data_IF_571583362021
#
_entry.id   IF_571583362021
#
_cell.length_a   1.000
_cell.length_b   1.000
_cell.length_c   1.000
_cell.angle_alpha   90.00
_cell.angle_beta   90.00
_cell.angle_gamma   90.00
#
_symmetry.space_group_name_H-M   'P 1'
#
loop_
_entity.id
_entity.type
_entity.pdbx_description
1 polymer ?
#
# COMPACT_ATOMS: atom_id res chain seq x y z
N UNK A 1 26.97 0.26 -8.51
CA UNK A 1 25.70 0.35 -6.95
C UNK A 1 26.46 0.39 -5.54
N UNK A 2 26.39 1.35 -4.73
CA UNK A 2 27.25 0.95 -3.69
C UNK A 2 26.71 -0.02 -2.51
N UNK A 3 27.24 -1.14 -2.85
CA UNK A 3 26.97 -2.30 -1.50
C UNK A 3 27.82 -2.19 -0.45
N UNK A 4 27.35 -1.36 0.86
CA UNK A 4 28.03 -1.27 1.93
C UNK A 4 27.15 -2.61 2.96
N UNK A 5 28.42 -3.43 2.81
CA UNK A 5 28.30 -4.94 3.91
C UNK A 5 28.05 -4.03 5.50
N UNK A 6 27.50 -4.40 6.05
CA UNK A 6 26.76 -4.12 6.88
C UNK A 6 28.06 -3.84 8.32
N UNK A 7 28.03 -2.97 8.63
CA UNK A 7 28.19 -2.95 10.82
C UNK A 7 29.30 -1.91 10.44
N UNK A 8 30.01 -1.40 9.52
CA UNK A 8 31.59 -0.30 9.65
C UNK A 8 31.58 1.34 9.19
N UNK A 9 30.51 1.60 8.28
CA UNK A 9 30.24 3.11 7.71
C UNK A 9 28.93 3.37 7.97
N UNK A 10 28.07 3.51 8.31
CA UNK A 10 26.85 3.55 8.96
C UNK A 10 26.34 5.08 8.78
N UNK A 11 27.20 6.16 8.94
CA UNK A 11 26.99 7.27 8.93
C UNK A 11 26.80 7.41 7.03
N UNK A 12 28.23 6.87 6.00
CA UNK A 12 27.86 7.10 5.05
C UNK A 12 27.10 6.12 4.11
N UNK A 13 26.29 5.45 4.66
CA UNK A 13 25.10 4.45 4.66
C UNK A 13 23.78 5.34 4.46
N UNK A 14 23.47 5.53 5.40
CA UNK A 14 22.59 6.69 5.77
C UNK A 14 22.50 7.28 4.76
N UNK A 15 23.48 8.14 4.44
CA UNK A 15 23.82 9.88 3.82
C UNK A 15 23.09 8.90 2.26
N UNK A 16 23.93 7.97 2.01
CA UNK A 16 23.61 6.77 0.02
C UNK A 16 22.19 6.91 0.26
N UNK A 17 21.38 5.99 1.49
CA UNK A 17 20.24 5.89 1.55
C UNK A 17 18.63 6.87 1.12
N UNK A 18 19.74 8.38 1.58
CA UNK A 18 18.97 9.57 1.33
C UNK A 18 18.92 9.96 -0.02
N UNK A 19 20.13 9.58 -0.24
CA UNK A 19 20.20 10.52 -1.61
C UNK A 19 19.02 9.36 -2.52
N UNK A 20 18.98 7.96 -2.41
CA UNK A 20 18.70 7.24 -3.59
C UNK A 20 16.57 7.29 -2.93
N UNK A 21 16.37 8.03 -2.27
CA UNK A 21 15.21 8.24 -1.71
C UNK A 21 14.74 9.22 -2.22
N UNK A 22 15.62 10.38 -2.27
CA UNK A 22 15.08 11.93 -2.76
C UNK A 22 15.27 11.61 -4.12
N UNK A 23 16.05 10.59 -5.03
CA UNK A 23 16.42 10.91 -6.41
C UNK A 23 17.21 9.41 -6.24
N UNK A 24 16.11 8.42 -6.80
CA UNK A 24 15.38 7.48 -7.22
C UNK A 24 16.74 6.93 -9.10
N UNK A 25 16.06 8.31 -9.42
CA UNK A 25 16.75 8.66 -10.88
C UNK A 25 17.70 8.36 -10.84
N UNK A 26 19.25 8.28 -10.30
CA UNK A 26 20.24 8.33 -10.07
C UNK A 26 20.82 6.95 -10.48
N UNK A 27 19.66 5.84 -9.74
CA UNK A 27 20.14 4.29 -9.91
C UNK A 27 19.69 4.04 -11.20
N UNK A 28 18.17 4.32 -11.32
CA UNK A 28 16.83 3.71 -12.33
C UNK A 28 17.10 4.07 -13.86
N UNK A 29 17.78 5.40 -13.80
CA UNK A 29 18.18 6.20 -15.36
C UNK A 29 19.63 5.50 -15.73
N UNK A 30 20.47 5.04 -14.98
CA UNK A 30 22.33 4.62 -15.01
C UNK A 30 21.75 3.77 -15.89
N UNK A 31 23.43 4.01 -17.04
CA UNK A 31 23.26 2.71 -17.60
C UNK A 31 23.43 1.48 -17.53
N UNK A 32 23.88 1.11 -16.57
CA UNK A 32 24.62 0.12 -16.11
C UNK A 32 23.34 -0.71 -15.12
N UNK A 33 22.06 0.01 -14.93
CA UNK A 33 21.00 -0.42 -14.10
C UNK A 33 20.61 -1.63 -14.28
N UNK A 34 20.74 -2.54 -15.49
CA UNK A 34 20.41 -3.80 -15.99
C UNK A 34 21.32 -4.64 -15.15
N UNK A 35 22.31 -4.02 -15.29
CA UNK A 35 23.58 -5.22 -14.15
C UNK A 35 23.84 -4.81 -12.86
N UNK A 36 22.58 -4.85 -12.39
CA UNK A 36 22.32 -4.55 -10.69
C UNK A 36 22.49 -6.03 -10.44
N UNK A 37 22.91 -6.64 -9.13
CA UNK A 37 22.57 -7.81 -8.58
C UNK A 37 21.15 -8.09 -7.77
N UNK A 38 20.35 -8.98 -8.30
CA UNK A 38 18.91 -9.47 -8.11
C UNK A 38 18.94 -8.50 -6.49
N UNK A 39 19.62 -8.94 -5.43
CA UNK A 39 19.49 -8.77 -4.11
C UNK A 39 19.17 -7.30 -3.94
N UNK A 40 20.44 -6.91 -4.61
CA UNK A 40 20.22 -4.54 -4.66
C UNK A 40 19.05 -4.39 -5.08
N UNK A 41 18.67 -4.92 -6.45
CA UNK A 41 17.52 -4.63 -7.18
C UNK A 41 16.32 -4.89 -6.11
N UNK A 42 15.95 -5.58 -4.90
CA UNK A 42 15.25 -6.35 -4.14
C UNK A 42 15.17 -5.42 -2.86
N UNK A 43 16.75 -4.90 -2.50
CA UNK A 43 16.71 -4.09 -1.65
C UNK A 43 15.84 -2.76 -2.13
N UNK A 44 16.29 -1.84 -2.95
CA UNK A 44 15.52 -0.80 -3.02
C UNK A 44 14.13 -0.72 -3.62
N UNK A 45 13.52 -2.29 -4.40
CA UNK A 45 12.22 -2.02 -4.03
C UNK A 45 11.23 -2.41 -3.09
N UNK A 46 12.46 -3.13 -1.92
CA UNK A 46 11.44 -2.72 -0.48
C UNK A 46 11.74 -1.65 0.26
N UNK A 47 11.86 -0.40 -0.60
CA UNK A 47 11.91 0.67 0.21
C UNK A 47 10.56 1.55 -0.16
N UNK A 48 10.23 1.73 1.10
CA UNK A 48 8.85 2.71 0.65
C UNK A 48 8.93 4.25 0.63
N UNK A 49 10.33 4.75 0.99
CA UNK A 49 10.36 6.31 0.52
C UNK A 49 10.78 6.65 -0.66
N UNK A 50 11.08 5.99 -1.84
CA UNK A 50 11.30 6.32 -2.84
C UNK A 50 10.15 6.80 -3.25
N UNK A 51 11.24 8.57 -3.66
CA UNK A 51 10.21 9.50 -4.41
C UNK A 51 10.14 9.32 -5.97
N UNK A 52 9.23 7.89 -6.58
CA UNK A 52 9.33 7.73 -7.87
C UNK A 52 7.79 7.44 -7.68
N UNK A 53 7.14 7.56 -8.93
CA UNK A 53 5.35 6.10 -9.19
C UNK A 53 6.19 5.06 -9.61
N UNK A 54 4.93 4.20 -8.77
CA UNK A 54 5.00 2.52 -8.69
C UNK A 54 5.19 2.58 -10.26
N UNK A 55 4.18 3.16 -10.99
CA UNK A 55 4.08 2.40 -12.65
C UNK A 55 5.48 2.73 -13.24
N UNK A 56 6.52 3.92 -12.42
CA UNK A 56 7.66 3.75 -13.56
C UNK A 56 8.49 2.98 -12.91
N UNK A 57 9.19 2.71 -11.82
CA UNK A 57 9.82 1.41 -11.02
C UNK A 57 9.38 0.47 -12.08
N UNK A 58 8.05 -0.33 -12.11
CA UNK A 58 7.44 -1.55 -13.07
C UNK A 58 8.17 -0.50 -14.57
N UNK A 59 8.46 0.14 -15.01
CA UNK A 59 8.99 -0.26 -16.91
C UNK A 59 10.72 -0.52 -16.06
N UNK A 60 11.12 -0.07 -15.26
CA UNK A 60 12.55 -0.36 -14.60
C UNK A 60 12.60 -1.99 -14.36
N UNK A 61 12.04 -2.80 -13.44
CA UNK A 61 11.82 -3.66 -13.30
C UNK A 61 11.73 -4.84 -14.10
N UNK A 62 10.99 -4.29 -15.66
CA UNK A 62 10.79 -5.17 -16.83
C UNK A 62 12.15 -5.05 -17.47
N UNK A 63 12.37 -3.91 -17.73
CA UNK A 63 13.59 -3.85 -18.61
C UNK A 63 15.23 -4.41 -18.31
N UNK A 64 15.11 -4.49 -17.00
CA UNK A 64 16.04 -5.78 -15.92
C UNK A 64 15.50 -6.99 -16.61
N UNK A 65 14.68 -7.37 -16.28
CA UNK A 65 14.76 -9.03 -16.28
C UNK A 65 14.31 -9.30 -17.84
N UNK A 66 14.00 -8.28 -18.77
CA UNK A 66 14.31 -8.15 -19.85
C UNK A 66 15.72 -8.84 -20.17
N UNK A 67 16.71 -7.71 -19.46
CA UNK A 67 18.14 -7.87 -19.69
C UNK A 67 18.74 -9.58 -18.87
N UNK A 68 18.02 -9.77 -18.35
CA UNK A 68 18.47 -10.89 -17.40
C UNK A 68 18.35 -12.47 -18.56
N UNK A 69 16.86 -12.38 -19.31
CA UNK A 69 16.56 -13.16 -19.86
C UNK A 69 16.40 -12.99 -21.57
N UNK A 70 17.77 -13.01 -22.46
CA UNK A 70 17.67 -12.66 -23.93
C UNK A 70 16.66 -12.80 -24.90
N UNK A 71 16.10 -14.54 -24.42
CA UNK A 71 14.65 -14.96 -25.25
C UNK A 71 13.85 -14.07 -25.47
N UNK A 72 13.49 -13.76 -24.39
CA UNK A 72 12.23 -12.55 -24.33
C UNK A 72 12.54 -11.34 -25.21
N UNK A 73 11.33 -10.83 -26.09
CA UNK A 73 11.24 -9.92 -27.33
C UNK A 73 11.60 -8.54 -26.46
N UNK A 74 12.61 -7.56 -27.05
CA UNK A 74 12.72 -6.32 -26.10
C UNK A 74 11.41 -5.60 -26.75
N UNK A 75 10.83 -5.86 -27.49
CA UNK A 75 9.55 -4.88 -27.86
C UNK A 75 8.03 -5.53 -27.20
N UNK A 76 7.25 -4.60 -26.46
CA UNK A 76 5.98 -5.43 -25.91
C UNK A 76 5.52 -5.52 -26.88
N UNK A 77 4.95 -4.93 -27.81
CA UNK A 77 4.23 -5.31 -29.01
C UNK A 77 4.69 -6.68 -29.64
N UNK A 78 5.36 -7.09 -29.68
CA UNK A 78 5.44 -8.58 -30.01
C UNK A 78 5.18 -9.66 -29.16
N UNK A 79 4.96 -9.61 -27.93
CA UNK A 79 4.73 -10.34 -27.26
C UNK A 79 3.70 -11.43 -27.16
N UNK A 80 4.19 -12.54 -27.15
CA UNK A 80 2.64 -13.57 -27.51
C UNK A 80 2.34 -13.69 -25.48
N UNK A 81 1.23 -14.39 -25.63
CA UNK A 81 0.79 -15.06 -24.15
C UNK A 81 2.32 -15.68 -23.71
N UNK A 82 2.98 -16.39 -24.29
CA UNK A 82 3.97 -17.45 -23.85
C UNK A 82 4.86 -16.74 -22.99
N UNK A 83 5.30 -15.20 -24.07
CA UNK A 83 6.58 -14.23 -23.39
C UNK A 83 5.65 -14.14 -22.36
N UNK A 84 5.08 -13.56 -22.05
CA UNK A 84 4.55 -12.90 -20.89
C UNK A 84 4.61 -14.37 -19.66
N UNK A 85 4.27 -15.35 -19.97
CA UNK A 85 4.28 -16.84 -19.07
C UNK A 85 5.67 -16.88 -18.85
N UNK A 86 6.79 -16.95 -19.85
CA UNK A 86 8.29 -16.76 -19.40
C UNK A 86 8.24 -15.87 -18.71
N UNK A 87 8.02 -15.13 -18.76
CA UNK A 87 8.63 -13.61 -17.78
C UNK A 87 7.99 -13.65 -16.16
N UNK A 88 6.59 -14.00 -16.61
CA UNK A 88 6.18 -14.13 -15.16
C UNK A 88 6.78 -15.39 -14.24
N UNK A 89 7.58 -16.63 -14.63
CA UNK A 89 7.88 -17.58 -14.48
C UNK A 89 9.25 -17.27 -13.31
N UNK A 90 10.13 -16.45 -14.85
CA UNK A 90 11.44 -15.77 -14.38
C UNK A 90 11.17 -14.68 -13.25
N UNK A 91 10.20 -13.56 -13.38
CA UNK A 91 10.28 -12.99 -11.86
C UNK A 91 9.50 -13.14 -11.10
N UNK A 92 8.69 -15.03 -11.17
CA UNK A 92 8.63 -15.52 -9.69
C UNK A 92 9.85 -16.06 -9.33
N UNK A 93 10.77 -16.65 -10.18
CA UNK A 93 12.02 -17.53 -9.72
C UNK A 93 12.94 -16.29 -9.04
N UNK A 94 13.14 -14.89 -9.91
CA UNK A 94 14.23 -14.76 -9.67
C UNK A 94 13.68 -12.91 -8.56
N UNK A 95 12.68 -13.19 -8.43
CA UNK A 95 11.95 -12.48 -7.23
C UNK A 95 10.38 -12.59 -6.41
N UNK A 96 10.81 -13.72 -5.34
CA UNK A 96 9.34 -14.21 -4.71
C UNK A 96 9.04 -13.21 -4.29
N UNK A 97 9.67 -11.99 -4.09
CA UNK A 97 8.72 -10.65 -3.19
C UNK A 97 7.70 -9.87 -4.06
N UNK A 98 8.01 -10.19 -5.53
CA UNK A 98 7.58 -9.37 -6.47
C UNK A 98 6.31 -9.93 -6.62
N UNK A 99 5.94 -11.06 -6.28
CA UNK A 99 4.29 -11.84 -6.87
C UNK A 99 3.23 -10.57 -6.64
N UNK A 100 3.20 -9.82 -5.23
CA UNK A 100 2.58 -9.12 -4.98
C UNK A 100 1.65 -8.07 -5.91
N UNK A 101 2.82 -7.46 -6.38
CA UNK A 101 2.12 -6.16 -7.02
C UNK A 101 1.48 -6.39 -8.77
N UNK A 102 2.23 -7.31 -9.21
CA UNK A 102 1.79 -7.81 -10.61
C UNK A 102 0.30 -8.58 -10.79
N UNK A 103 -0.11 -9.04 -9.57
CA UNK A 103 -1.46 -9.31 -9.53
C UNK A 103 -2.71 -8.85 -9.20
N UNK A 104 -2.74 -7.72 -8.88
CA UNK A 104 -3.80 -6.44 -9.29
C UNK A 104 -4.00 -6.20 -10.51
N UNK A 105 -3.10 -6.63 -11.60
CA UNK A 105 -3.63 -6.12 -12.76
C UNK A 105 -3.66 -6.95 -13.81
N UNK A 106 -3.68 -8.62 -13.71
CA UNK A 106 -3.74 -10.06 -14.49
C UNK A 106 -4.15 -11.01 -14.08
N UNK A 107 -5.54 -11.28 -13.54
CA UNK A 107 -6.14 -12.19 -13.94
C UNK A 107 -6.36 -13.69 -12.52
N UNK A 108 -7.28 -13.66 -12.37
CA UNK A 108 -8.08 -14.81 -11.32
C UNK A 108 -8.02 -15.70 -11.10
N UNK A 109 -7.67 -16.58 -9.73
CA UNK A 109 -7.68 -17.70 -9.18
C UNK A 109 -6.14 -18.83 -9.42
N UNK A 110 -5.81 -18.56 -8.52
CA UNK A 110 -5.08 -20.08 -8.11
C UNK A 110 -4.36 -19.87 -6.97
N UNK A 111 -4.55 -21.12 -6.04
CA UNK A 111 -3.44 -20.38 -4.48
C UNK A 111 -2.62 -20.23 -4.18
N UNK A 112 -2.24 -19.35 -3.05
CA UNK A 112 -1.67 -18.77 -3.07
C UNK A 112 -0.11 -19.35 -1.55
N UNK A 113 0.75 -18.47 -1.73
CA UNK A 113 1.96 -18.22 -0.87
C UNK A 113 1.87 -16.95 -0.10
N UNK A 114 1.77 -17.19 1.48
CA UNK A 114 1.48 -16.15 2.44
C UNK A 114 2.38 -15.30 1.88
N UNK A 115 1.65 -14.00 1.56
CA UNK A 115 2.54 -12.37 1.22
C UNK A 115 1.84 -11.75 2.67
N UNK A 116 2.92 -10.72 2.67
CA UNK A 116 2.42 -9.51 3.89
C UNK A 116 1.25 -8.67 2.93
N UNK A 117 0.24 -8.45 2.94
CA UNK A 117 -0.53 -7.81 2.61
C UNK A 117 -0.82 -6.30 3.07
N UNK A 118 0.53 -5.64 3.86
CA UNK A 118 0.65 -4.58 4.44
C UNK A 118 2.09 -4.58 4.76
N UNK A 119 2.82 -3.30 5.09
CA UNK A 119 4.11 -3.54 5.50
C UNK A 119 3.83 -2.77 7.06
N UNK A 120 2.42 -2.26 6.96
CA UNK A 120 1.91 -1.51 8.48
C UNK A 120 1.40 -2.39 9.60
N UNK A 121 0.84 -2.84 9.35
CA UNK A 121 -0.18 -4.42 10.05
C UNK A 121 0.43 -5.44 9.82
N UNK A 122 -0.03 -6.15 11.05
CA UNK A 122 0.47 -7.67 10.75
C UNK A 122 -1.37 -8.80 10.98
N UNK A 123 -1.03 -9.34 10.03
CA UNK A 123 -2.27 -10.46 10.43
C UNK A 123 -3.06 -10.56 11.31
N UNK A 124 -2.65 -10.29 12.20
CA UNK A 124 -2.96 -9.99 13.65
C UNK A 124 -3.63 -8.56 14.63
N UNK A 125 -3.12 -8.30 13.77
CA UNK A 125 -3.68 -6.39 13.36
C UNK A 125 -5.02 -6.48 12.89
N UNK A 126 -4.84 -7.13 11.24
CA UNK A 126 -6.30 -7.44 10.35
C UNK A 126 -7.00 -8.23 11.30
N UNK A 127 -6.77 -9.44 11.24
CA UNK A 127 -7.64 -10.34 12.04
C UNK A 127 -8.78 -9.40 13.61
N UNK A 128 -8.45 -8.69 14.07
CA UNK A 128 -8.44 -7.60 15.30
C UNK A 128 -9.76 -6.86 14.28
N UNK A 129 -9.16 -6.29 13.82
CA UNK A 129 -10.33 -5.09 12.40
C UNK A 129 -11.60 -6.06 12.15
N UNK A 130 -11.46 -7.26 11.69
CA UNK A 130 -12.21 -8.46 11.28
C UNK A 130 -12.90 -8.53 12.40
N UNK A 131 -12.74 -8.58 13.39
CA UNK A 131 -13.69 -8.94 14.78
C UNK A 131 -14.41 -7.21 14.63
N UNK A 132 -13.79 -6.79 14.22
CA UNK A 132 -14.19 -5.10 15.14
C UNK A 132 -15.11 -5.09 13.70
N UNK A 133 -15.21 -5.80 12.09
CA UNK A 133 -16.27 -5.07 11.42
C UNK A 133 -17.46 -5.88 11.34
N UNK A 134 -17.53 -7.02 12.19
CA UNK A 134 -18.67 -8.20 12.86
C UNK A 134 -19.03 -7.66 14.27
N UNK A 135 -18.90 -6.78 14.13
CA UNK A 135 -19.04 -6.87 15.89
C UNK A 135 -18.87 -7.71 16.63
N UNK A 136 -18.11 -8.46 16.63
CA UNK A 136 -17.62 -9.74 17.58
C UNK A 136 -16.89 -9.61 18.57
N UNK A 137 -17.30 -10.21 19.57
CA UNK A 137 -16.07 -10.42 20.60
C UNK A 137 -14.85 -10.97 21.06
N UNK A 138 -15.06 -12.37 20.28
CA UNK A 138 -14.24 -13.27 19.83
C UNK A 138 -13.19 -13.67 19.01
N UNK A 139 -12.24 -14.11 18.68
CA UNK A 139 -11.05 -14.26 17.37
C UNK A 139 -11.87 -15.04 16.91
N UNK A 140 -11.34 -15.14 15.59
CA UNK A 140 -11.56 -16.23 14.28
C UNK A 140 -10.63 -17.31 14.39
N UNK A 141 -11.03 -18.23 14.41
CA UNK A 141 -10.56 -19.77 14.20
C UNK A 141 -9.89 -19.22 12.98
N UNK A 142 -10.37 -18.98 11.54
CA UNK A 142 -9.98 -18.47 10.56
C UNK A 142 -10.51 -17.39 9.87
N UNK A 143 -9.75 -16.21 9.46
CA UNK A 143 -10.24 -14.78 9.45
C UNK A 143 -11.68 -14.92 8.38
N UNK A 144 -12.52 -14.58 8.15
CA UNK A 144 -13.02 -15.03 6.56
C UNK A 144 -12.72 -13.59 5.72
N UNK A 145 -11.70 -12.73 6.53
CA UNK A 145 -11.39 -11.79 5.42
C UNK A 145 -10.22 -11.37 4.42
N UNK A 146 -10.32 -11.10 3.67
CA UNK A 146 -8.85 -11.26 2.80
C UNK A 146 -8.89 -9.37 2.76
N UNK A 147 -7.71 -8.83 3.10
CA UNK A 147 -7.28 -7.84 2.48
C UNK A 147 -6.29 -7.36 1.45
N UNK A 148 -6.95 -6.25 0.99
CA UNK A 148 -5.60 -5.77 -0.22
C UNK A 148 -5.61 -4.43 0.14
N UNK A 149 -4.49 -4.52 -0.35
CA UNK A 149 -3.71 -3.56 -0.30
C UNK A 149 -3.97 -2.29 -1.42
N UNK A 150 -5.03 -1.10 -1.80
CA UNK A 150 -5.66 -0.52 -2.44
C UNK A 150 -4.24 0.53 -2.82
N UNK A 151 -4.05 1.05 -2.26
CA UNK A 151 -2.88 2.45 -1.95
C UNK A 151 -1.95 2.49 -1.20
N UNK A 152 -0.43 3.38 -1.16
CA UNK A 152 0.22 3.68 0.04
C UNK A 152 0.55 5.17 -0.10
N UNK A 153 0.06 6.30 0.87
CA UNK A 153 0.42 7.46 0.44
C UNK A 153 1.80 7.65 0.51
N UNK A 154 3.23 7.32 0.86
CA UNK A 154 4.61 7.06 0.98
C UNK A 154 5.14 6.63 -0.51
N UNK A 155 4.04 6.37 -1.56
CA UNK A 155 4.05 6.15 -3.01
C UNK A 155 3.74 7.19 -3.73
N UNK A 156 3.01 7.40 -3.81
CA UNK A 156 1.36 8.47 -4.45
C UNK A 156 1.01 10.06 -3.48
N UNK A 157 1.85 9.59 -2.64
CA UNK A 157 1.75 11.23 -1.96
C UNK A 157 0.48 11.58 -0.77
N UNK A 158 0.30 12.11 0.27
CA UNK A 158 -1.25 12.61 0.81
C UNK A 158 -1.91 13.02 0.17
N UNK A 159 -1.79 14.07 -1.45
CA UNK A 159 -2.53 14.84 -1.78
C UNK A 159 -4.36 14.47 -1.71
N UNK A 160 -5.32 14.96 -1.16
CA UNK A 160 -6.89 14.59 -0.57
C UNK A 160 -7.15 14.54 -2.01
N UNK A 161 -6.82 14.91 -3.01
CA UNK A 161 -7.68 14.92 -4.60
C UNK A 161 -6.70 13.41 -4.67
N UNK A 162 -6.04 12.68 -4.52
CA UNK A 162 -5.35 11.30 -4.75
C UNK A 162 -6.03 10.22 -4.55
N UNK A 163 -6.75 10.58 -3.18
CA UNK A 163 -7.99 9.67 -2.30
C UNK A 163 -9.03 10.14 -2.99
N UNK A 164 -9.50 10.96 -3.55
CA UNK A 164 -10.55 10.76 -4.24
C UNK A 164 -10.81 9.99 -5.51
N UNK A 165 -9.73 10.46 -6.46
CA UNK A 165 -9.32 9.94 -7.12
C UNK A 165 -9.47 8.24 -7.54
N UNK A 166 -9.21 7.83 -6.58
CA UNK A 166 -8.79 6.48 -6.72
C UNK A 166 -9.99 5.40 -5.69
N UNK A 167 -10.45 5.81 -4.80
CA UNK A 167 -11.19 5.44 -3.90
C UNK A 167 -12.63 5.66 -4.65
N UNK A 168 -12.56 6.15 -5.22
CA UNK A 168 -14.35 6.84 -5.86
C UNK A 168 -14.90 5.03 -6.70
N UNK A 169 -15.83 4.68 -6.07
CA UNK A 169 -16.97 3.57 -6.03
C UNK A 169 -16.30 2.42 -5.02
N UNK A 170 -15.60 2.47 -4.37
CA UNK A 170 -14.91 1.55 -3.51
C UNK A 170 -15.23 1.54 -2.27
N UNK A 171 -15.88 0.60 -1.69
CA UNK A 171 -16.73 0.08 -0.46
C UNK A 171 -15.35 -0.86 0.85
N UNK A 172 -16.14 -1.17 1.68
CA UNK A 172 -15.26 -1.73 2.91
C UNK A 172 -13.74 -0.90 2.98
N UNK A 173 -13.40 0.02 2.79
CA UNK A 173 -12.44 0.60 3.13
C UNK A 173 -11.92 0.32 4.33
N UNK A 174 -10.54 0.40 4.47
CA UNK A 174 -9.84 0.86 5.71
C UNK A 174 -8.75 1.69 5.40
N UNK A 175 -8.57 2.67 6.09
CA UNK A 175 -7.68 3.98 5.95
C UNK A 175 -6.63 3.11 7.52
N UNK A 176 -5.18 3.52 7.23
CA UNK A 176 -4.22 3.29 8.17
C UNK A 176 -3.13 4.20 8.09
N UNK A 177 -2.75 4.53 9.22
CA UNK A 177 -2.02 5.65 8.97
C UNK A 177 -0.93 5.21 10.32
N UNK A 178 0.31 5.47 9.49
CA UNK A 178 1.55 5.18 11.00
C UNK A 178 2.43 6.70 11.30
N UNK A 179 2.26 7.04 12.70
CA UNK A 179 2.59 8.24 13.12
C UNK A 179 3.60 8.22 13.00
N UNK A 180 4.25 9.63 12.10
CA UNK A 180 5.47 9.91 12.05
C UNK A 180 6.75 9.62 13.43
N UNK A 181 7.90 9.31 13.67
CA UNK A 181 8.45 9.30 15.07
C UNK A 181 7.62 8.48 16.21
N UNK A 182 6.72 8.03 15.64
CA UNK A 182 5.93 6.96 16.73
C UNK A 182 6.11 5.27 16.12
N UNK A 183 5.92 4.22 17.05
CA UNK A 183 5.03 2.87 16.54
C UNK A 183 3.94 3.23 16.37
N UNK A 184 3.25 4.02 16.52
CA UNK A 184 1.28 3.81 16.80
C UNK A 184 1.03 4.00 15.76
N UNK A 185 0.02 3.12 15.46
CA UNK A 185 -0.99 2.73 14.61
C UNK A 185 -2.08 3.75 14.55
N UNK A 186 -3.02 4.42 13.53
CA UNK A 186 -4.33 4.83 13.87
C UNK A 186 -4.63 4.27 12.56
N UNK A 187 -5.96 4.75 12.09
CA UNK A 187 -6.74 4.15 11.50
C UNK A 187 -8.10 4.59 11.20
N UNK A 188 -9.14 4.00 10.45
CA UNK A 188 -10.58 4.04 10.58
C UNK A 188 -11.25 3.06 9.24
N UNK A 189 -12.78 2.71 9.40
CA UNK A 189 -13.11 1.56 8.71
C UNK A 189 -14.32 2.88 8.42
N UNK A 190 -14.44 2.92 6.83
CA UNK A 190 -16.42 3.17 6.18
C UNK A 190 -16.58 1.63 5.13
N UNK A 191 -18.02 0.79 5.54
CA UNK A 191 -18.46 0.24 4.38
C UNK A 191 -18.73 0.85 3.69
N UNK A 192 -19.24 2.23 3.17
CA UNK A 192 -20.04 2.51 2.38
C UNK A 192 -19.10 2.85 1.04
N UNK A 193 -20.07 3.04 -0.35
CA UNK A 193 -18.53 3.49 -1.50
C UNK A 193 -18.38 4.95 -1.49
N UNK A 194 -16.89 5.24 -1.57
CA UNK A 194 -16.95 6.37 -1.83
C UNK A 194 -17.38 7.18 -3.15
N UNK A 195 -18.22 8.53 -3.12
CA UNK A 195 -18.30 9.22 -3.66
C UNK A 195 -17.79 10.38 -4.21
N UNK A 196 -16.87 11.23 -5.17
CA UNK A 196 -16.94 12.36 -5.95
C UNK A 196 -17.43 12.66 -6.33
N UNK A 197 -18.51 12.48 -7.11
CA UNK A 197 -19.54 12.60 -8.19
C UNK A 197 -20.17 13.94 -8.10
N UNK A 198 -20.34 14.86 -6.71
CA UNK A 198 -21.05 16.08 -6.47
C UNK A 198 -19.97 17.12 -6.04
N UNK A 199 -18.89 17.48 -6.63
CA UNK A 199 -17.86 18.03 -6.02
C UNK A 199 -18.05 19.23 -5.62
N UNK A 200 -19.18 19.77 -5.28
CA UNK A 200 -19.35 21.08 -4.68
C UNK A 200 -20.39 21.40 -3.69
N UNK A 201 -20.65 19.58 -3.01
CA UNK A 201 -21.22 19.24 -1.84
C UNK A 201 -20.66 18.47 -0.32
N UNK A 202 -20.20 19.47 0.39
CA UNK A 202 -20.01 18.27 1.49
C UNK A 202 -21.44 17.41 2.17
N UNK A 203 -21.02 16.27 1.77
CA UNK A 203 -22.31 15.55 2.65
C UNK A 203 -21.55 14.00 3.60
N UNK A 204 -22.55 14.63 4.56
CA UNK A 204 -22.50 13.29 5.51
C UNK A 204 -23.16 11.92 5.79
N UNK A 205 -22.59 10.93 5.90
CA UNK A 205 -23.61 9.70 5.86
C UNK A 205 -22.91 9.29 7.45
N UNK A 206 -24.76 9.23 7.79
CA UNK A 206 -24.68 8.27 8.77
C UNK A 206 -24.14 6.83 8.56
N UNK A 207 -23.65 6.41 9.80
CA UNK A 207 -23.57 4.56 10.33
C UNK A 207 -23.24 4.49 11.52
N UNK A 208 -23.37 3.44 12.18
CA UNK A 208 -23.23 3.14 13.17
C UNK A 208 -21.94 1.90 13.15
N UNK A 209 -21.86 1.79 11.90
CA UNK A 209 -20.54 0.36 11.28
C UNK A 209 -19.41 1.45 10.55
N UNK A 210 -19.08 2.36 10.74
CA UNK A 210 -17.83 2.88 10.25
C UNK A 210 -17.27 3.21 11.95
N UNK A 211 -16.10 3.25 12.05
CA UNK A 211 -15.56 3.31 13.05
C UNK A 211 -14.07 3.97 13.31
N UNK A 212 -13.45 4.08 13.84
CA UNK A 212 -11.62 4.51 13.81
C UNK A 212 -11.13 4.19 15.12
N UNK A 213 -9.92 3.39 14.87
CA UNK A 213 -8.81 2.72 16.07
C UNK A 213 -7.53 3.34 16.02
N UNK A 214 -7.55 2.80 16.88
CA UNK A 214 -6.06 2.59 17.44
C UNK A 214 -5.45 0.95 17.70
N UNK A 215 -4.45 1.08 16.70
CA UNK A 215 -3.85 -1.02 17.38
C UNK A 215 -3.33 -0.74 18.47
N UNK A 216 -3.08 -1.78 18.71
CA UNK A 216 -1.57 -2.10 19.74
C UNK A 216 -0.28 -1.94 18.88
N UNK A 217 0.48 -1.37 19.00
CA UNK A 217 1.81 -1.11 18.68
C UNK A 217 2.66 -1.06 18.86
N UNK A 218 3.96 -1.25 19.25
CA UNK A 218 5.18 -0.51 19.85
C UNK A 218 5.11 -0.39 21.41
N UNK A 219 4.62 0.48 22.01
CA UNK A 219 3.75 1.35 23.07
C UNK A 219 2.67 0.64 23.78
N UNK A 220 2.40 0.49 22.51
CA UNK A 220 0.57 0.47 23.38
C UNK A 220 0.52 -0.92 23.47
N UNK A 221 -0.27 -1.09 24.58
CA UNK A 221 -0.45 -2.78 24.79
C UNK A 221 -1.85 -2.96 24.07
N UNK A 222 -2.60 -2.06 24.33
CA UNK A 222 -4.07 -2.48 24.19
C UNK A 222 -4.72 -2.04 22.92
N UNK A 223 -5.57 -2.03 21.75
CA UNK A 223 -6.04 -1.81 20.70
C UNK A 223 -7.33 -0.87 21.37
N UNK A 224 -7.81 0.35 20.69
CA UNK A 224 -8.58 0.92 21.17
C UNK A 224 -9.85 1.10 20.05
N UNK A 225 -10.91 1.07 20.00
CA UNK A 225 -12.18 0.92 18.94
C UNK A 225 -13.10 2.26 19.31
N UNK A 226 -13.28 2.88 18.55
CA UNK A 226 -14.10 3.79 18.95
C UNK A 226 -15.34 4.07 17.87
N UNK A 227 -16.74 3.64 18.21
CA UNK A 227 -17.62 3.50 17.28
C UNK A 227 -18.19 4.83 17.42
N UNK A 228 -19.20 5.24 16.01
CA UNK A 228 -20.41 5.99 16.59
C UNK A 228 -20.97 6.25 17.55
N UNK A 229 -21.19 7.29 18.19
CA UNK A 229 -22.51 6.92 19.14
C UNK A 229 -23.63 7.05 18.59
N UNK A 230 -24.89 6.90 19.16
CA UNK A 230 -26.09 7.05 19.00
C UNK A 230 -26.60 8.56 19.41
N UNK A 231 -26.56 9.65 18.77
CA UNK A 231 -27.30 10.84 19.17
C UNK A 231 -27.38 11.59 17.75
N UNK A 232 -28.79 12.12 17.96
CA UNK A 232 -29.53 12.81 17.06
C UNK A 232 -28.91 14.23 16.52
N UNK A 233 -27.52 13.94 16.54
CA UNK A 233 -26.59 15.19 15.19
C UNK A 233 -25.91 13.98 14.73
N UNK A 234 -25.43 13.06 14.68
CA UNK A 234 -24.11 12.54 14.21
C UNK A 234 -24.21 11.78 12.70
N UNK A 235 -23.21 12.97 12.03
CA UNK A 235 -22.37 12.55 10.56
C UNK A 235 -21.24 11.85 10.87
N UNK A 236 -21.30 10.58 10.26
CA UNK A 236 -20.63 10.06 11.00
C UNK A 236 -19.30 9.89 10.08
N UNK A 237 -19.44 9.67 8.31
CA UNK A 237 -18.25 9.81 7.56
C UNK A 237 -18.76 11.05 6.51
N UNK A 238 -17.60 12.05 5.97
CA UNK A 238 -17.74 12.88 4.94
C UNK A 238 -18.03 11.84 3.46
N UNK A 239 -18.98 11.72 2.84
CA UNK A 239 -18.86 10.48 1.81
C UNK A 239 -18.71 10.89 0.74
N UNK A 240 -19.05 12.48 0.56
CA UNK A 240 -18.67 13.40 -0.50
C UNK A 240 -18.14 14.94 0.19
N UNK A 241 -16.78 15.02 -0.47
CA UNK A 241 -16.35 16.22 -0.36
C UNK A 241 -15.71 16.65 -1.57
N UNK A 242 -15.51 18.20 -1.78
CA UNK A 242 -14.42 18.61 -2.46
C UNK A 242 -12.96 18.27 -2.08
N UNK A 243 -12.38 18.38 -3.23
CA UNK A 243 -10.87 18.03 -2.76
C UNK A 243 -10.18 18.50 -1.72
N UNK A 244 -10.37 18.82 -0.91
CA UNK A 244 -9.93 19.79 0.03
C UNK A 244 -9.24 18.87 1.34
N UNK A 245 -10.42 17.77 1.29
CA UNK A 245 -10.29 16.72 2.33
C UNK A 245 -9.90 15.27 2.25
N UNK A 246 -8.99 14.96 2.27
CA UNK A 246 -9.44 13.44 2.51
C UNK A 246 -10.51 12.68 3.11
N UNK A 247 -10.19 11.51 3.35
CA UNK A 247 -11.32 10.49 4.08
C UNK A 247 -11.38 11.35 5.58
N UNK A 248 -12.68 11.47 6.21
CA UNK A 248 -13.04 12.06 7.36
C UNK A 248 -14.27 11.10 7.90
N UNK A 249 -13.66 11.17 9.10
CA UNK A 249 -14.54 10.17 10.80
C UNK A 249 -14.98 11.28 11.35
N UNK A 250 -16.34 11.94 11.68
CA UNK A 250 -17.10 12.54 11.99
C UNK A 250 -16.04 14.18 12.16
N UNK A 251 -16.25 14.69 13.49
CA UNK A 251 -14.83 15.75 13.26
C UNK A 251 -13.78 15.43 14.13
N UNK A 252 -13.30 14.49 14.39
CA UNK A 252 -12.26 13.88 15.19
C UNK A 252 -11.18 13.63 14.53
N UNK A 253 -11.46 12.43 13.11
CA UNK A 253 -10.31 11.94 12.36
C UNK A 253 -10.22 12.59 10.79
N UNK A 254 -9.38 12.87 10.66
CA UNK A 254 -9.66 13.45 8.89
C UNK A 254 -7.90 13.98 8.29
N UNK A 255 -7.71 13.24 7.17
CA UNK A 255 -6.45 13.36 6.41
C UNK A 255 -6.71 14.62 5.74
N UNK A 256 -5.59 15.47 5.80
CA UNK A 256 -5.33 16.37 5.01
C UNK A 256 -4.30 15.91 3.53
#
# INVERSE_FOLDING_TARGET
MIHLCKNNFEKLENFCNDIVSKYPNLIFDADDFTSLPESALVSLLKRDDLQMKEVKIWDYVIKWEISQNPALPTNFDEWSKENFLTLKTTLQQSFPYFHQLFYQQFSPRAEEPKELFSIIISEDHAAEISIWIDRKTSTYTNNPYRFELIVRGSRVGFAPQTFWDIFQGHANTILVVKVKGADEILGSYNPFAWDNSNIDVYQWTRTEDSFIFSLKNGNIQNSILSRVKNTSTQTAVVNKAKNMYGPQFGLDFYVF
#
